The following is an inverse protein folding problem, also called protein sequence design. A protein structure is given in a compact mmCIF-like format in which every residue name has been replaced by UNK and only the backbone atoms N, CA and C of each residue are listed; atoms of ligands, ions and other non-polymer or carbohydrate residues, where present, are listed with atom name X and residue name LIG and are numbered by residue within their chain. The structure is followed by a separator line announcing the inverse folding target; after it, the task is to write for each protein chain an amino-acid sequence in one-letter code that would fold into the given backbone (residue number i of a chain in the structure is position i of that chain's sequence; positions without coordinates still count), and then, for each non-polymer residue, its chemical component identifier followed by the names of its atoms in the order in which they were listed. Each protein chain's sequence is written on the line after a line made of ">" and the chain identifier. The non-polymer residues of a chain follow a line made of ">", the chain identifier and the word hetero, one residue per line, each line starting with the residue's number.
data_IF_991234726810
#
_entry.id   IF_991234726810
#
_cell.length_a   1.000
_cell.length_b   1.000
_cell.length_c   1.000
_cell.angle_alpha   90.00
_cell.angle_beta   90.00
_cell.angle_gamma   90.00
#
_symmetry.space_group_name_H-M   'P 1'
#
loop_
_entity.id
_entity.type
_entity.pdbx_description
1 polymer ?
#
# COMPACT_ATOMS: atom_id res chain seq x y z
N UNK A 1 3.31 -13.11 23.11
CA UNK A 1 3.36 -11.64 22.15
C UNK A 1 2.94 -11.23 20.94
N UNK A 2 2.23 -10.51 20.63
CA UNK A 2 1.41 -10.00 19.31
C UNK A 2 1.51 -9.63 18.30
N UNK A 3 1.81 -10.08 17.35
CA UNK A 3 2.79 -10.08 15.94
C UNK A 3 1.55 -9.33 14.93
N UNK A 4 1.77 -8.35 14.24
CA UNK A 4 1.16 -7.83 12.74
C UNK A 4 1.94 -7.90 11.83
N UNK A 5 1.75 -8.39 10.29
CA UNK A 5 2.65 -8.33 9.12
C UNK A 5 1.77 -7.00 8.71
N UNK A 6 2.28 -5.67 8.17
CA UNK A 6 2.22 -4.22 7.36
C UNK A 6 2.33 -4.77 6.13
N UNK A 7 1.29 -5.20 4.91
CA UNK A 7 1.46 -5.00 3.54
C UNK A 7 2.02 -3.96 2.92
N UNK A 8 2.75 -2.91 2.79
CA UNK A 8 2.87 -1.86 2.01
C UNK A 8 2.87 -1.70 0.57
N UNK A 9 1.89 -1.32 0.05
CA UNK A 9 1.28 -0.80 -0.98
C UNK A 9 1.81 -1.71 -2.42
N UNK A 10 1.05 -3.04 -1.98
CA UNK A 10 1.34 -3.84 -2.99
C UNK A 10 0.19 -3.67 -3.90
N UNK A 11 0.52 -2.74 -5.29
CA UNK A 11 -0.56 -1.94 -6.30
C UNK A 11 -0.45 -2.66 -7.53
N UNK A 12 -1.17 -2.29 -8.68
CA UNK A 12 -1.08 -2.66 -9.68
C UNK A 12 0.32 -1.40 -10.45
N UNK A 13 -0.08 -0.22 -10.33
CA UNK A 13 0.66 0.76 -10.42
C UNK A 13 2.38 0.67 -10.20
N UNK A 14 2.34 -0.28 -8.51
CA UNK A 14 3.79 -0.14 -8.09
C UNK A 14 4.25 -1.33 -8.75
N UNK A 15 3.73 -1.94 -9.94
CA UNK A 15 4.21 -3.62 -10.33
C UNK A 15 4.69 -3.68 -12.08
N UNK A 16 5.07 -4.22 -12.26
CA UNK A 16 5.49 -4.37 -13.42
C UNK A 16 4.25 -3.59 -14.58
N UNK A 17 4.32 -2.96 -15.33
CA UNK A 17 3.03 -2.68 -16.72
C UNK A 17 2.42 -1.17 -15.62
N UNK A 18 2.63 -1.48 -14.60
CA UNK A 18 1.78 0.30 -13.72
C UNK A 18 2.97 1.51 -14.30
N UNK A 19 2.09 2.34 -13.91
CA UNK A 19 2.44 3.84 -14.50
C UNK A 19 3.98 4.11 -13.41
N UNK A 20 4.17 3.83 -12.33
CA UNK A 20 5.39 3.73 -11.33
C UNK A 20 6.01 2.57 -11.30
N UNK A 21 6.03 1.39 -12.35
CA UNK A 21 6.64 0.22 -11.68
C UNK A 21 7.84 0.35 -10.95
N UNK A 22 7.73 -0.96 -10.24
CA UNK A 22 9.00 -1.43 -9.39
C UNK A 22 9.35 -2.46 -10.47
N UNK A 23 10.55 -2.85 -10.81
CA UNK A 23 11.08 -4.47 -11.22
C UNK A 23 10.95 -5.09 -9.68
N UNK A 24 9.95 -6.48 -10.37
CA UNK A 24 10.26 -7.59 -9.47
C UNK A 24 9.25 -7.26 -8.69
N UNK A 25 7.74 -6.74 -9.07
CA UNK A 25 7.13 -6.14 -7.71
C UNK A 25 5.94 -7.26 -8.02
N UNK A 26 5.58 -7.84 -9.14
CA UNK A 26 4.59 -9.08 -9.19
C UNK A 26 5.21 -10.16 -8.20
N UNK A 27 6.70 -10.41 -8.34
CA UNK A 27 6.95 -11.63 -7.64
C UNK A 27 7.52 -11.47 -6.15
N UNK A 28 7.03 -9.90 -5.37
CA UNK A 28 7.05 -9.67 -4.18
C UNK A 28 5.50 -9.83 -3.78
N UNK A 29 4.51 -9.61 -4.49
CA UNK A 29 3.46 -9.98 -3.93
C UNK A 29 3.24 -11.27 -4.07
N UNK A 30 3.29 -12.18 -5.13
CA UNK A 30 3.62 -13.77 -5.09
C UNK A 30 4.64 -14.09 -3.57
N UNK A 31 5.47 -13.58 -3.45
CA UNK A 31 6.55 -14.02 -2.27
C UNK A 31 5.36 -13.45 -0.86
N UNK A 32 4.60 -12.62 -0.68
CA UNK A 32 4.28 -11.87 0.54
C UNK A 32 3.22 -13.21 0.93
N UNK A 33 2.50 -13.70 -0.15
CA UNK A 33 1.17 -14.41 -0.25
C UNK A 33 1.39 -15.68 0.20
N UNK A 34 2.58 -16.18 -0.23
CA UNK A 34 3.39 -17.40 0.61
C UNK A 34 4.17 -17.06 1.99
N UNK A 35 4.30 -16.36 1.84
CA UNK A 35 4.93 -15.94 3.34
C UNK A 35 3.55 -15.61 4.80
N UNK A 36 2.77 -15.04 4.22
CA UNK A 36 1.24 -14.97 5.12
C UNK A 36 0.93 -16.42 5.42
N UNK A 37 1.07 -16.93 4.12
CA UNK A 37 0.78 -18.74 3.98
C UNK A 37 1.09 -19.96 5.23
N UNK A 38 2.68 -19.32 4.97
CA UNK A 38 3.66 -20.11 6.02
C UNK A 38 3.88 -19.82 7.38
N UNK A 39 3.59 -18.72 7.87
CA UNK A 39 3.99 -17.52 8.66
C UNK A 39 2.96 -17.60 9.52
N UNK A 40 2.94 -17.55 10.91
CA UNK A 40 1.52 -17.37 11.90
C UNK A 40 1.50 -15.88 12.28
N UNK A 41 1.08 -14.78 12.03
CA UNK A 41 0.69 -13.45 12.26
C UNK A 41 -0.68 -13.61 13.34
N UNK A 42 -0.98 -12.37 14.60
CA UNK A 42 -1.65 -12.53 14.69
C UNK A 42 -2.67 -11.92 14.01
N UNK A 43 -2.01 -10.51 13.33
CA UNK A 43 -2.55 -9.96 12.28
C UNK A 43 -2.13 -9.58 10.93
N UNK A 44 -2.96 -9.19 10.12
CA UNK A 44 -2.36 -9.08 8.83
C UNK A 44 -3.14 -7.89 8.44
N UNK A 45 -2.45 -6.64 8.30
CA UNK A 45 -3.56 -5.14 7.72
C UNK A 45 -2.50 -4.97 6.25
N UNK A 46 -3.13 -4.14 5.53
CA UNK A 46 -2.44 -3.75 4.35
C UNK A 46 -2.27 -2.20 4.34
N UNK A 47 -1.35 -1.33 3.69
CA UNK A 47 -1.40 0.01 3.28
C UNK A 47 -1.88 0.46 1.58
N UNK A 48 -2.70 1.39 1.10
CA UNK A 48 -2.47 1.86 -0.64
C UNK A 48 -2.28 2.84 -0.15
N UNK A 49 -1.87 3.73 -1.69
CA UNK A 49 -1.99 4.90 -2.05
C UNK A 49 -3.30 5.14 -2.80
N UNK A 50 -3.95 5.73 -2.28
CA UNK A 50 -5.47 5.91 -2.92
C UNK A 50 -5.77 7.40 -3.49
N UNK A 51 -5.32 8.16 -4.43
CA UNK A 51 -4.98 9.13 -5.03
C UNK A 51 -6.22 10.05 -5.03
N UNK A 52 -6.92 10.73 -4.47
CA UNK A 52 -8.10 11.71 -5.41
C UNK A 52 -7.85 12.85 -6.16
N UNK A 53 -7.00 13.79 -5.27
CA UNK A 53 -6.65 14.49 -6.22
C UNK A 53 -5.52 15.44 -4.70
N UNK A 54 -4.10 14.91 -4.73
CA UNK A 54 -2.82 15.16 -4.09
C UNK A 54 -2.38 16.23 -4.34
N UNK A 55 -2.61 17.23 -5.53
CA UNK A 55 -2.41 18.36 -5.89
C UNK A 55 -0.77 18.11 -6.64
N UNK A 56 0.47 18.77 -6.05
CA UNK A 56 1.56 18.55 -7.34
C UNK A 56 2.21 17.43 -6.85
N UNK A 57 1.72 16.66 -5.95
CA UNK A 57 2.25 15.00 -5.72
C UNK A 57 2.41 14.40 -7.57
N UNK A 58 1.36 15.36 -8.38
CA UNK A 58 1.00 14.35 -9.31
C UNK A 58 1.75 15.58 -10.56
N UNK A 59 2.52 14.86 -11.48
CA UNK A 59 2.88 16.20 -12.37
C UNK A 59 3.26 15.52 -13.84
N UNK A 60 3.18 16.26 -15.05
CA UNK A 60 3.25 15.64 -16.57
C UNK A 60 4.79 15.95 -16.80
N UNK A 61 5.50 16.75 -15.69
CA UNK A 61 6.97 16.61 -15.95
C UNK A 61 7.62 16.44 -14.42
N UNK A 62 7.18 15.28 -13.66
CA UNK A 62 7.84 14.54 -12.44
C UNK A 62 9.43 14.93 -12.62
N UNK A 63 9.84 14.97 -10.95
CA UNK A 63 11.02 15.03 -10.49
C UNK A 63 11.51 14.09 -9.92
N UNK A 64 10.44 12.95 -9.60
CA UNK A 64 10.83 11.94 -9.38
C UNK A 64 11.43 12.69 -7.88
N UNK A 65 10.97 13.22 -6.98
CA UNK A 65 11.65 13.29 -6.04
C UNK A 65 10.37 13.94 -5.00
N UNK A 66 9.75 14.89 -5.22
CA UNK A 66 8.49 15.51 -4.65
C UNK A 66 7.09 15.05 -5.36
N UNK A 67 7.77 15.38 -6.65
CA UNK A 67 6.24 14.82 -7.65
C UNK A 67 6.80 13.59 -8.65
N UNK A 68 5.57 12.75 -9.41
CA UNK A 68 5.44 11.75 -9.33
C UNK A 68 4.77 11.54 -10.76
N UNK A 69 4.86 10.82 -12.03
CA UNK A 69 3.26 10.61 -12.83
C UNK A 69 2.03 10.20 -12.22
N UNK A 70 1.11 10.57 -13.01
CA UNK A 70 -0.43 9.78 -12.30
C UNK A 70 -0.47 8.46 -11.86
N UNK A 71 -0.33 8.09 -10.13
CA UNK A 71 -0.99 6.43 -10.26
C UNK A 71 -1.68 7.02 -8.95
N UNK A 72 -1.67 5.39 -9.06
CA UNK A 72 -3.35 5.02 -7.60
C UNK A 72 -3.97 5.98 -7.52
N UNK A 73 -4.69 6.18 -8.68
CA UNK A 73 -5.95 7.21 -8.63
C UNK A 73 -7.01 6.21 -7.91
N UNK A 74 -7.83 6.74 -7.10
CA UNK A 74 -8.96 5.97 -6.17
C UNK A 74 -9.71 5.95 -7.47
N UNK A 75 -10.25 4.21 -7.29
CA UNK A 75 -11.09 3.53 -7.96
C UNK A 75 -10.53 2.84 -8.78
N UNK A 76 -9.52 3.05 -9.77
CA UNK A 76 -8.91 3.20 -10.77
C UNK A 76 -8.04 1.66 -10.73
N UNK A 77 -7.93 0.87 -11.69
CA UNK A 77 -7.33 -0.43 -11.83
C UNK A 77 -6.01 -0.69 -11.40
N UNK A 78 -5.30 0.74 -11.55
CA UNK A 78 -3.52 0.97 -11.09
C UNK A 78 -4.04 0.95 -9.31
N UNK A 79 -5.01 1.64 -8.73
CA UNK A 79 -4.86 1.31 -7.28
C UNK A 79 -4.96 0.59 -6.71
N UNK A 80 -5.91 -0.74 -7.60
CA UNK A 80 -6.12 -2.01 -6.93
C UNK A 80 -4.82 -3.11 -6.68
N UNK A 81 -5.13 -3.99 -5.36
CA UNK A 81 -3.73 -4.68 -4.97
C UNK A 81 -3.39 -5.55 -6.15
N UNK A 82 -2.41 -5.75 -6.32
CA UNK A 82 -1.78 -6.84 -7.42
C UNK A 82 -2.58 -8.42 -7.36
N UNK A 83 -2.70 -8.86 -8.68
CA UNK A 83 -3.45 -10.26 -8.63
C UNK A 83 -2.90 -11.18 -7.95
N UNK A 84 -1.33 -11.19 -7.82
CA UNK A 84 -1.14 -12.15 -6.93
C UNK A 84 -0.78 -11.93 -5.62
N UNK A 85 -1.53 -11.11 -4.87
CA UNK A 85 -1.55 -10.71 -3.59
C UNK A 85 -2.67 -11.23 -2.86
N UNK A 86 -2.46 -12.30 -2.46
CA UNK A 86 -3.65 -12.87 -1.68
C UNK A 86 -4.48 -11.78 -0.75
N UNK A 87 -5.06 -11.23 -0.83
CA UNK A 87 -5.83 -10.39 0.14
C UNK A 87 -7.18 -10.87 1.41
N UNK A 88 -7.27 -12.38 1.09
CA UNK A 88 -8.22 -13.18 1.93
C UNK A 88 -7.84 -12.76 3.05
N UNK A 89 -6.81 -12.70 3.64
CA UNK A 89 -6.40 -13.02 5.38
C UNK A 89 -6.15 -11.48 6.02
N UNK A 90 -6.46 -10.23 5.04
CA UNK A 90 -5.97 -8.77 5.37
C UNK A 90 -7.58 -8.30 5.91
N UNK A 91 -7.06 -7.96 7.42
CA UNK A 91 -8.46 -7.65 8.07
C UNK A 91 -8.43 -6.15 8.02
N UNK A 92 -7.43 -5.31 7.53
CA UNK A 92 -7.88 -3.67 7.62
C UNK A 92 -6.76 -3.11 6.34
N UNK A 93 -7.47 -2.43 5.80
CA UNK A 93 -7.01 -1.19 4.69
C UNK A 93 -6.62 -0.17 4.52
N UNK A 94 -5.43 0.60 5.02
CA UNK A 94 -5.21 1.95 5.38
C UNK A 94 -4.76 2.70 4.07
N UNK A 95 -5.80 3.26 3.70
CA UNK A 95 -6.00 4.49 2.17
C UNK A 95 -5.24 5.32 2.90
N UNK A 96 -4.11 5.94 1.99
CA UNK A 96 -3.73 7.28 2.28
C UNK A 96 -3.02 7.93 1.02
N UNK A 97 -2.58 9.51 1.00
CA UNK A 97 -2.47 10.33 -0.33
C UNK A 97 -3.25 10.79 -1.02
N UNK A 98 -5.14 11.07 -0.30
CA UNK A 98 -6.19 11.24 -1.46
C UNK A 98 -5.94 12.89 -1.84
N UNK A 99 -5.52 13.59 -0.46
CA UNK A 99 -5.72 15.31 -0.82
C UNK A 99 -4.48 15.72 -0.88
N UNK A 100 -2.75 15.03 -0.28
CA UNK A 100 -1.94 15.07 -0.51
C UNK A 100 -0.89 14.06 -0.75
N UNK A 101 0.51 14.66 -0.56
CA UNK A 101 1.10 13.92 -0.70
C UNK A 101 1.18 12.84 0.33
N UNK A 102 1.35 11.37 0.79
CA UNK A 102 1.15 10.87 1.76
C UNK A 102 2.46 9.51 1.41
N UNK A 103 3.31 8.94 2.29
CA UNK A 103 4.91 8.19 2.29
C UNK A 103 4.71 7.19 3.02
N UNK A 104 3.92 6.97 4.08
CA UNK A 104 3.63 5.97 5.51
C UNK A 104 2.19 5.85 5.75
N UNK A 105 1.72 4.52 6.03
CA UNK A 105 0.45 4.41 6.82
C UNK A 105 0.43 4.83 8.43
N UNK A 106 1.52 5.26 9.18
CA UNK A 106 1.71 5.60 10.27
C UNK A 106 1.19 7.37 9.55
N UNK A 107 0.78 8.06 8.67
CA UNK A 107 0.64 9.30 8.92
C UNK A 107 -0.87 10.08 9.20
N UNK A 108 -1.23 11.17 9.16
CA UNK A 108 -2.08 11.66 9.82
C UNK A 108 -3.76 11.63 9.21
N UNK A 109 -3.84 10.80 8.41
CA UNK A 109 -4.65 10.89 6.99
C UNK A 109 -5.29 9.17 8.10
N UNK A 110 -4.39 8.35 8.79
CA UNK A 110 -4.59 7.17 9.35
C UNK A 110 -4.39 6.86 10.65
N UNK A 111 -4.89 5.93 11.33
CA UNK A 111 -4.71 6.02 13.13
C UNK A 111 -4.08 4.13 12.77
N UNK A 112 -3.20 4.05 11.43
CA UNK A 112 -2.53 2.70 11.80
C UNK A 112 -2.06 2.39 13.10
N UNK A 113 -1.37 2.97 13.47
CA UNK A 113 -0.76 3.18 15.43
C UNK A 113 -1.56 2.75 16.17
N UNK A 114 -2.86 3.66 16.23
CA UNK A 114 -3.65 3.05 17.31
C UNK A 114 -5.12 1.96 16.91
N UNK A 115 -4.49 1.35 16.03
CA UNK A 115 -5.38 0.25 15.30
C UNK A 115 -4.24 -1.08 15.98
N UNK A 116 -3.21 -1.17 15.75
CA UNK A 116 -2.03 -1.93 16.31
C UNK A 116 -1.89 -2.10 17.73
N UNK A 117 -1.91 -0.69 18.19
CA UNK A 117 -1.68 -0.72 19.72
C UNK A 117 -3.28 -1.26 20.28
N UNK A 118 -4.25 -0.27 19.75
CA UNK A 118 -5.19 -1.54 20.53
C UNK A 118 -5.51 -3.12 20.27
N UNK A 119 -4.56 -3.78 19.77
CA UNK A 119 -4.87 -5.28 19.32
C UNK A 119 -3.59 -5.54 20.17
N UNK A 120 -2.79 -4.43 20.72
CA UNK A 120 -1.78 -5.26 21.56
C UNK A 120 -0.19 -5.56 20.97
N UNK A 121 -0.29 -4.84 20.02
CA UNK A 121 1.11 -5.40 18.84
C UNK A 121 2.07 -3.81 19.61
N UNK A 122 2.98 -4.54 19.63
CA UNK A 122 4.36 -3.56 20.45
C UNK A 122 5.46 -3.50 19.04
#
# INVERSE_FOLDING_TARGET
>A
MTKALIVVDVQNDFCEGGSLAVAGGAAVAAAISQHIVTSSYDHVVATRDYHVDPGAHFSLTPDFIDSWPVHCVAGSPGASFHPELDVSGIEQVFSKGRFAAAYSGFEAENDLAGWLTERGVT
#
